data_IF_341247726179
#
_entry.id   IF_341247726179
#
_cell.length_a   1.000
_cell.length_b   1.000
_cell.length_c   1.000
_cell.angle_alpha   90.00
_cell.angle_beta   90.00
_cell.angle_gamma   90.00
#
_symmetry.space_group_name_H-M   'P 1'
#
loop_
_entity.id
_entity.type
_entity.pdbx_description
1 polymer ?
#
# COMPACT_ATOMS: atom_id res chain seq x y z
N UNK A 1 14.22 -1.16 16.21
CA UNK A 1 13.60 -0.58 14.99
C UNK A 1 11.86 -0.13 14.99
N UNK A 2 11.63 0.82 14.84
CA UNK A 2 10.63 1.14 15.17
C UNK A 2 9.83 1.87 13.75
N UNK A 3 8.46 0.81 13.22
CA UNK A 3 7.85 1.49 11.93
C UNK A 3 6.73 1.40 12.07
N UNK A 4 6.03 2.01 11.17
CA UNK A 4 4.12 1.47 10.76
C UNK A 4 3.72 0.50 9.97
N UNK A 5 2.93 0.25 10.01
CA UNK A 5 2.46 -0.87 8.88
C UNK A 5 1.06 -1.06 8.51
N UNK A 6 0.76 -0.72 7.17
CA UNK A 6 0.06 -0.12 6.72
C UNK A 6 -0.40 -1.47 5.73
N UNK A 7 -1.62 -2.11 6.19
CA UNK A 7 -1.76 -3.37 5.61
C UNK A 7 -3.07 -3.17 4.37
N UNK A 8 -3.00 -4.49 3.48
CA UNK A 8 -3.59 -4.56 2.16
C UNK A 8 -5.00 -4.25 2.25
N UNK A 9 -6.32 -4.07 0.84
CA UNK A 9 -7.30 -4.32 0.95
C UNK A 9 -7.42 -5.47 1.81
N UNK A 10 -8.79 -5.77 2.14
CA UNK A 10 -9.15 -6.85 2.65
C UNK A 10 -8.56 -7.64 3.63
N UNK A 11 -7.54 -6.82 4.45
CA UNK A 11 -6.81 -7.71 5.69
C UNK A 11 -6.84 -6.67 6.89
N UNK A 12 -6.10 -6.56 8.00
CA UNK A 12 -6.58 -6.34 9.59
C UNK A 12 -5.28 -5.73 9.82
N UNK A 13 -5.29 -5.71 10.99
CA UNK A 13 -4.24 -5.26 11.99
C UNK A 13 -3.99 -6.74 11.98
N UNK A 14 -4.03 -7.54 12.58
CA UNK A 14 -4.07 -8.72 12.51
C UNK A 14 -3.40 -9.84 11.21
N UNK A 15 -1.46 -9.15 10.46
CA UNK A 15 -1.36 -9.33 10.13
C UNK A 15 -0.24 -10.16 9.96
N UNK A 16 0.26 -11.23 9.35
CA UNK A 16 1.64 -12.32 9.47
C UNK A 16 2.57 -11.35 9.06
N UNK A 17 2.69 -10.26 8.12
CA UNK A 17 3.63 -9.38 8.24
C UNK A 17 4.24 -8.93 9.09
N UNK A 18 3.24 -8.30 10.13
CA UNK A 18 3.20 -7.47 11.11
C UNK A 18 3.83 -8.47 12.41
N UNK A 19 3.13 -9.23 12.43
CA UNK A 19 3.78 -10.37 13.28
C UNK A 19 5.33 -11.49 13.03
N UNK A 20 5.72 -11.29 11.42
CA UNK A 20 6.76 -11.51 11.38
C UNK A 20 8.03 -10.67 11.58
N UNK A 21 7.72 -9.51 11.19
CA UNK A 21 8.78 -7.89 12.03
C UNK A 21 8.80 -8.06 13.53
N UNK A 22 7.55 -8.11 14.11
CA UNK A 22 7.61 -8.26 15.61
C UNK A 22 8.62 -8.99 15.72
N UNK A 23 8.31 -10.33 15.89
CA UNK A 23 9.53 -11.50 15.74
C UNK A 23 11.28 -11.53 15.59
N UNK A 24 11.51 -10.35 15.03
CA UNK A 24 12.49 -9.53 14.48
C UNK A 24 12.73 -8.33 15.65
N UNK A 25 12.25 -8.32 16.71
CA UNK A 25 12.42 -7.26 17.45
C UNK A 25 11.81 -6.07 17.12
N UNK A 26 11.18 -5.63 16.18
CA UNK A 26 10.60 -4.59 15.76
C UNK A 26 9.85 -4.20 16.94
N UNK A 27 9.61 -2.84 16.65
CA UNK A 27 8.35 -2.25 17.30
C UNK A 27 7.10 -1.60 16.36
N UNK A 28 6.60 -2.31 16.05
CA UNK A 28 5.75 -2.15 14.93
C UNK A 28 4.34 -1.92 15.10
N UNK A 29 4.16 -0.48 14.71
CA UNK A 29 2.76 0.08 14.95
C UNK A 29 1.27 -0.30 13.51
N UNK A 30 0.90 -1.53 14.05
CA UNK A 30 0.15 -1.74 13.04
C UNK A 30 -1.26 -0.84 12.44
N UNK A 31 -1.64 -0.12 11.49
CA UNK A 31 -2.82 0.88 11.63
C UNK A 31 -3.60 0.28 11.38
N UNK A 32 -4.83 0.45 11.75
CA UNK A 32 -6.34 0.26 11.17
C UNK A 32 -6.85 0.69 10.01
N UNK A 33 -6.22 0.37 9.08
CA UNK A 33 -6.46 1.41 7.63
C UNK A 33 -7.66 1.55 7.40
N UNK A 34 -9.06 0.74 7.97
CA UNK A 34 -10.46 1.21 7.47
C UNK A 34 -11.03 2.47 8.73
N UNK A 35 -10.24 2.36 9.36
CA UNK A 35 -10.61 3.50 10.94
C UNK A 35 -11.65 5.21 10.13
N UNK A 36 -11.38 4.97 8.90
CA UNK A 36 -11.86 6.55 8.35
C UNK A 36 -12.57 5.92 6.82
N UNK A 37 -12.79 4.28 6.39
CA UNK A 37 -13.13 4.88 5.36
C UNK A 37 -12.59 3.67 4.02
N UNK A 38 -12.84 3.40 3.22
CA UNK A 38 -12.09 2.10 2.24
C UNK A 38 -11.44 2.46 1.49
N UNK A 39 -11.74 3.83 0.89
CA UNK A 39 -10.77 4.65 -0.01
C UNK A 39 -9.72 4.98 -0.06
N UNK A 40 -8.85 5.22 -0.80
CA UNK A 40 -7.24 5.82 -0.64
C UNK A 40 -6.85 7.08 0.01
N UNK A 41 -8.39 7.94 0.03
CA UNK A 41 -7.97 8.90 0.77
C UNK A 41 -8.18 8.99 2.12
N UNK A 42 -9.37 8.34 2.53
CA UNK A 42 -9.24 7.53 3.93
C UNK A 42 -8.19 6.79 4.34
N UNK A 43 -8.17 6.08 3.56
CA UNK A 43 -6.54 5.39 4.05
C UNK A 43 -5.33 6.20 4.63
N UNK A 44 -5.05 6.99 3.50
CA UNK A 44 -4.10 7.75 3.67
C UNK A 44 -4.04 8.47 4.85
N UNK A 45 -5.44 9.30 5.26
CA UNK A 45 -5.60 9.60 6.63
C UNK A 45 -4.96 8.92 7.79
N UNK A 46 -5.24 7.86 7.91
CA UNK A 46 -4.75 6.81 8.90
C UNK A 46 -3.09 7.27 9.14
N UNK A 47 -2.80 6.98 7.70
CA UNK A 47 -1.10 6.71 8.20
C UNK A 47 -0.09 8.16 8.25
N UNK A 48 -1.41 9.64 7.59
CA UNK A 48 -0.94 10.72 8.19
C UNK A 48 -0.91 10.84 9.60
N UNK A 49 -2.39 10.74 10.52
CA UNK A 49 -2.18 10.63 11.88
C UNK A 49 -1.35 9.89 12.65
N UNK A 50 -0.75 8.67 11.67
CA UNK A 50 0.35 7.93 12.50
C UNK A 50 1.75 8.68 12.48
N UNK A 51 1.73 9.10 11.37
CA UNK A 51 2.86 10.23 11.17
C UNK A 51 3.27 11.09 12.08
N UNK A 52 1.99 11.88 12.46
CA UNK A 52 1.94 12.91 12.91
C UNK A 52 1.65 12.93 14.57
N UNK A 53 1.16 11.82 15.12
CA UNK A 53 0.64 11.46 16.40
C UNK A 53 1.70 10.71 16.84
N UNK A 54 2.82 9.47 16.36
CA UNK A 54 3.44 8.63 16.81
C UNK A 54 4.73 8.69 16.69
N UNK A 55 5.44 9.70 15.29
CA UNK A 55 6.59 9.86 15.31
C UNK A 55 7.71 9.97 16.30
N UNK A 56 8.68 10.24 15.84
CA UNK A 56 9.85 9.57 14.39
C UNK A 56 9.50 7.76 14.19
N UNK A 57 9.20 7.57 13.00
CA UNK A 57 9.46 6.67 13.02
C UNK A 57 11.16 6.39 11.96
N UNK A 58 11.85 5.23 12.10
CA UNK A 58 12.56 4.70 11.85
C UNK A 58 12.19 4.53 9.93
N UNK A 59 11.23 3.65 9.42
CA UNK A 59 10.67 3.52 8.48
C UNK A 59 9.30 3.20 8.06
N UNK A 60 8.60 4.19 7.32
CA UNK A 60 7.09 3.70 7.03
C UNK A 60 6.80 2.43 6.06
N UNK A 61 6.06 1.63 6.50
CA UNK A 61 5.97 0.20 5.61
C UNK A 61 4.59 -0.12 5.89
N UNK A 62 4.34 -0.08 4.43
CA UNK A 62 2.93 -0.09 3.76
C UNK A 62 3.03 -1.33 2.85
N UNK A 63 2.04 -2.57 2.25
CA UNK A 63 2.02 -3.51 2.12
C UNK A 63 0.32 -3.48 0.77
N UNK A 64 0.44 -3.44 -0.18
CA UNK A 64 -0.56 -3.25 -1.68
C UNK A 64 -1.14 -1.73 -1.80
N UNK A 65 -2.82 -1.91 -1.38
CA UNK A 65 -3.69 -1.04 -1.05
C UNK A 65 -2.68 0.07 0.14
N UNK A 66 -2.49 -0.31 1.42
CA UNK A 66 -1.53 0.22 2.44
C UNK A 66 -0.07 0.70 1.84
N UNK A 67 0.45 -0.25 0.86
CA UNK A 67 1.36 0.62 0.25
C UNK A 67 1.02 1.75 -0.78
N UNK A 68 -0.15 1.84 -1.50
CA UNK A 68 -0.59 3.22 -2.17
C UNK A 68 -0.83 4.15 -1.33
N UNK A 69 -1.97 4.08 0.01
CA UNK A 69 -1.55 4.88 1.09
C UNK A 69 -0.48 5.63 1.91
N UNK A 70 0.17 4.92 1.70
CA UNK A 70 1.46 5.02 2.54
C UNK A 70 2.48 6.34 1.59
N UNK A 71 2.55 5.61 0.25
CA UNK A 71 3.13 6.89 -0.51
C UNK A 71 2.51 8.01 -0.44
N UNK A 72 1.21 7.89 -1.05
CA UNK A 72 0.12 9.21 -0.87
C UNK A 72 0.19 9.97 0.42
N UNK A 73 0.66 9.39 1.75
CA UNK A 73 0.78 10.53 2.73
C UNK A 73 2.12 10.69 2.70
N UNK A 74 3.15 9.86 2.24
CA UNK A 74 4.31 10.69 2.25
C UNK A 74 4.54 11.87 1.40
N UNK A 75 4.06 11.63 0.29
CA UNK A 75 3.55 12.56 -0.93
C UNK A 75 2.96 14.16 -0.07
N UNK A 76 2.72 14.18 1.33
CA UNK A 76 1.84 15.22 1.61
C UNK A 76 2.46 16.00 2.87
N UNK A 77 3.48 15.06 2.89
CA UNK A 77 4.79 15.47 3.79
C UNK A 77 6.09 15.85 3.16
N UNK A 78 6.13 16.31 2.21
CA UNK A 78 7.80 16.34 1.21
C UNK A 78 8.97 16.90 2.12
N UNK A 79 8.85 17.84 3.13
CA UNK A 79 9.70 18.26 3.82
C UNK A 79 9.88 17.64 5.63
N UNK A 80 9.23 15.97 5.32
CA UNK A 80 8.86 15.83 6.64
C UNK A 80 10.57 14.27 6.03
N UNK A 81 11.60 13.93 6.96
CA UNK A 81 12.61 13.23 6.51
C UNK A 81 12.22 11.76 7.12
N UNK A 82 11.40 11.06 5.99
CA UNK A 82 10.41 9.78 6.07
C UNK A 82 11.34 8.95 4.87
N UNK A 83 11.02 7.96 5.26
CA UNK A 83 11.49 6.60 4.49
C UNK A 83 10.87 5.44 4.67
N UNK A 84 11.22 4.91 2.95
CA UNK A 84 9.32 3.82 2.53
C UNK A 84 10.10 2.44 2.25
N UNK A 85 9.45 1.98 2.91
CA UNK A 85 9.57 0.13 2.68
C UNK A 85 7.78 0.12 1.96
N UNK A 86 8.10 -0.28 0.13
CA UNK A 86 6.70 -0.67 -0.03
C UNK A 86 6.39 -1.82 -0.79
N UNK A 87 5.50 -3.02 0.23
CA UNK A 87 5.72 -4.13 -0.32
C UNK A 87 4.66 -4.38 -1.26
N UNK A 88 4.62 -4.91 -2.49
CA UNK A 88 4.14 -4.78 -4.02
C UNK A 88 2.98 -3.63 -3.94
N UNK A 89 3.44 -2.59 -3.76
CA UNK A 89 2.13 -1.68 -3.79
C UNK A 89 1.09 -1.28 -4.79
N UNK A 90 -0.11 -1.13 -4.45
CA UNK A 90 -1.37 -1.10 -5.49
C UNK A 90 -0.58 0.60 -6.70
N UNK A 91 -0.15 0.55 -6.92
CA UNK A 91 0.20 1.60 -8.08
C UNK A 91 -0.87 1.57 -9.00
N UNK A 92 -1.78 2.15 -9.82
CA UNK A 92 -2.27 2.29 -10.57
C UNK A 92 -3.64 1.83 -10.42
N UNK A 93 -3.98 1.78 -9.38
CA UNK A 93 -5.48 1.42 -9.06
C UNK A 93 -7.06 1.28 -9.85
N UNK A 94 -6.58 2.66 -10.15
CA UNK A 94 -7.85 2.78 -11.13
C UNK A 94 -7.69 1.68 -12.16
N UNK A 95 -6.77 1.77 -12.53
CA UNK A 95 -6.95 1.04 -13.75
C UNK A 95 -6.31 -0.97 -13.38
N UNK A 96 -6.51 -1.19 -12.47
CA UNK A 96 -6.70 -2.62 -11.87
C UNK A 96 -7.86 -2.89 -11.35
N UNK A 97 -8.51 -1.78 -10.95
CA UNK A 97 -10.15 -1.90 -10.93
C UNK A 97 -11.15 -2.12 -12.07
N UNK A 98 -10.87 -1.17 -12.94
CA UNK A 98 -10.84 -0.64 -13.91
C UNK A 98 -10.58 -2.20 -15.05
N UNK A 99 -10.12 -2.92 -14.93
CA UNK A 99 -9.41 -4.28 -15.61
C UNK A 99 -10.66 -5.49 -15.49
N UNK A 100 -10.59 -5.34 -13.76
CA UNK A 100 -11.14 -6.53 -13.40
C UNK A 100 -12.87 -6.50 -13.00
N UNK A 101 -13.56 -4.74 -13.36
CA UNK A 101 -14.60 -5.39 -13.25
C UNK A 101 -14.81 -5.06 -14.94
N UNK A 102 -14.34 -4.27 -15.82
CA UNK A 102 -14.30 -4.65 -17.44
C UNK A 102 -15.67 -3.23 -17.11
N UNK A 103 -15.71 -2.69 -18.37
CA UNK A 103 -16.59 -1.40 -18.76
C UNK A 103 -17.85 -1.60 -18.41
N UNK A 104 -18.73 -2.57 -18.60
CA UNK A 104 -19.98 -3.08 -18.23
C UNK A 104 -19.83 -3.04 -16.72
N UNK A 105 -18.91 -3.54 -16.20
CA UNK A 105 -19.06 -3.49 -14.54
C UNK A 105 -19.02 -1.81 -13.58
N UNK A 106 -18.15 -1.19 -14.38
CA UNK A 106 -17.62 0.13 -14.05
C UNK A 106 -18.70 1.11 -14.53
N UNK A 107 -19.71 0.56 -15.44
CA UNK A 107 -20.39 1.91 -15.93
C UNK A 107 -22.15 1.62 -15.49
N UNK A 108 -22.28 0.16 -14.72
CA UNK A 108 -23.42 -0.30 -13.49
C UNK A 108 -22.81 0.02 -12.68
N UNK A 109 -21.67 0.17 -11.94
CA UNK A 109 -21.15 0.72 -10.60
C UNK A 109 -21.68 2.02 -11.02
N UNK A 110 -21.02 3.22 -12.20
CA UNK A 110 -21.15 4.76 -12.41
C UNK A 110 -22.48 5.02 -12.25
N UNK A 111 -23.81 4.22 -12.43
CA UNK A 111 -25.26 4.20 -12.64
C UNK A 111 -25.58 4.13 -11.75
N UNK A 112 -25.37 3.20 -10.82
CA UNK A 112 -26.29 2.61 -9.50
C UNK A 112 -25.48 3.28 -8.34
N UNK A 113 -24.72 4.06 -8.70
CA UNK A 113 -23.81 4.63 -7.56
C UNK A 113 -23.38 3.76 -6.65
N UNK A 114 -23.19 2.64 -6.53
CA UNK A 114 -22.25 1.69 -5.84
C UNK A 114 -21.90 0.28 -5.96
N UNK A 115 -21.01 -0.12 -5.60
CA UNK A 115 -20.50 -1.82 -6.13
C UNK A 115 -20.27 -2.79 -4.73
N UNK A 116 -21.33 -4.03 -4.92
CA UNK A 116 -20.48 -4.94 -3.28
C UNK A 116 -19.36 -5.78 -4.06
N UNK A 117 -18.56 -5.77 -3.13
CA UNK A 117 -17.43 -6.38 -3.38
C UNK A 117 -17.33 -7.80 -2.22
N UNK A 118 -16.89 -9.14 -2.44
CA UNK A 118 -17.06 -10.04 -1.60
C UNK A 118 -16.07 -10.84 -1.47
N UNK A 119 -15.23 -10.22 -0.11
CA UNK A 119 -13.98 -10.23 0.49
C UNK A 119 -13.65 -11.76 0.81
N UNK A 120 -12.47 -12.48 0.02
CA UNK A 120 -12.25 -13.78 0.52
C UNK A 120 -12.49 -14.24 1.95
N UNK A 121 -13.26 -15.01 2.47
CA UNK A 121 -13.14 -15.36 4.13
C UNK A 121 -14.05 -14.50 4.79
N UNK A 122 -15.16 -13.47 3.87
CA UNK A 122 -15.91 -12.59 4.98
C UNK A 122 -17.27 -12.99 4.18
N UNK A 123 -18.31 -12.97 5.53
CA UNK A 123 -19.56 -13.40 5.57
C UNK A 123 -20.82 -12.24 4.60
N UNK A 124 -20.36 -10.93 5.05
CA UNK A 124 -21.09 -9.89 4.32
C UNK A 124 -20.23 -9.38 3.34
N UNK A 125 -20.58 -8.83 2.21
CA UNK A 125 -20.31 -8.44 1.48
C UNK A 125 -19.64 -7.02 1.45
N UNK A 126 -18.76 -6.14 1.08
CA UNK A 126 -18.80 -4.45 1.21
C UNK A 126 -18.98 -3.72 0.26
N UNK A 127 -19.94 -2.75 0.20
CA UNK A 127 -20.56 -1.53 -0.50
C UNK A 127 -19.56 -0.76 -0.64
N UNK A 128 -19.20 -0.43 -1.88
CA UNK A 128 -18.14 0.72 -1.84
C UNK A 128 -19.23 1.68 -3.10
N UNK A 129 -19.27 3.10 -2.31
CA UNK A 129 -19.81 3.99 -3.39
C UNK A 129 -19.23 4.29 -4.54
N UNK A 130 -19.69 4.77 -5.72
CA UNK A 130 -18.74 5.28 -7.24
C UNK A 130 -17.46 6.57 -6.21
N UNK A 131 -18.10 7.16 -5.56
CA UNK A 131 -16.70 8.01 -4.81
C UNK A 131 -15.33 7.38 -4.64
N UNK A 132 -15.48 5.84 -4.36
CA UNK A 132 -14.29 4.85 -4.54
C UNK A 132 -13.16 5.08 -5.15
N UNK A 133 -13.99 5.17 -6.47
CA UNK A 133 -13.38 5.21 -8.08
C UNK A 133 -12.94 6.43 -8.44
N UNK A 134 -13.87 7.63 -7.97
CA UNK A 134 -13.22 9.07 -7.88
C UNK A 134 -12.11 9.14 -7.92
N UNK A 135 -12.21 8.61 -6.13
CA UNK A 135 -10.73 8.78 -4.98
C UNK A 135 -10.03 8.19 -5.83
N UNK A 136 -9.90 6.87 -6.71
CA UNK A 136 -8.47 6.18 -7.36
C UNK A 136 -8.13 6.79 -8.40
N UNK A 137 -9.02 7.57 -8.97
CA UNK A 137 -8.18 8.31 -10.41
C UNK A 137 -7.34 8.89 -9.92
N UNK A 138 -7.30 9.78 -8.91
CA UNK A 138 -6.44 10.66 -8.43
C UNK A 138 -5.32 10.28 -7.09
N UNK A 139 -5.47 8.90 -6.78
CA UNK A 139 -4.33 8.27 -5.71
C UNK A 139 -3.96 7.36 -6.06
N UNK A 140 -4.32 6.62 -7.19
CA UNK A 140 -3.02 5.86 -8.04
C UNK A 140 -1.73 6.08 -7.79
N UNK A 141 -1.25 7.20 -8.15
CA UNK A 141 0.35 7.72 -8.49
C UNK A 141 0.50 8.45 -7.79
N UNK A 142 0.67 8.91 -6.72
CA UNK A 142 1.44 9.24 -5.85
C UNK A 142 3.05 10.17 -6.10
N UNK A 143 3.23 11.57 -6.26
CA UNK A 143 4.63 12.18 -6.52
C UNK A 143 5.13 11.90 -5.14
N UNK A 144 6.24 10.56 -5.22
CA UNK A 144 7.26 10.12 -4.24
C UNK A 144 8.73 10.86 -4.27
N UNK A 145 8.79 11.90 -3.16
CA UNK A 145 9.97 12.35 -3.19
C UNK A 145 11.10 12.13 -1.99
N UNK A 146 10.44 10.74 -1.27
CA UNK A 146 11.27 10.17 -0.23
C UNK A 146 12.05 9.09 -0.56
N UNK A 147 13.73 8.90 0.18
CA UNK A 147 13.80 7.28 -0.27
C UNK A 147 13.41 6.35 0.07
N UNK A 148 12.76 5.41 -1.26
CA UNK A 148 11.58 4.35 -0.78
C UNK A 148 12.29 3.02 -1.72
N UNK A 149 11.97 2.31 -1.18
CA UNK A 149 12.35 0.81 -1.82
C UNK A 149 10.69 0.15 -1.85
N UNK A 150 10.65 -0.54 -3.15
CA UNK A 150 9.41 -1.28 -3.44
C UNK A 150 10.32 -2.58 -3.66
N UNK A 151 9.37 -3.56 -2.79
CA UNK A 151 9.69 -5.23 -2.27
C UNK A 151 8.46 -5.64 -3.64
N UNK A 152 9.21 -6.39 -4.42
CA UNK A 152 8.22 -7.22 -5.35
C UNK A 152 8.52 -8.04 -5.88
N UNK A 153 7.41 -9.06 -6.00
CA UNK A 153 7.30 -10.55 -6.20
C UNK A 153 6.82 -10.46 -8.33
N UNK A 154 8.27 -11.39 -8.61
CA UNK A 154 8.10 -11.66 -9.61
C UNK A 154 6.64 -12.27 -10.47
N UNK A 155 6.00 -13.28 -9.56
CA UNK A 155 4.99 -13.89 -10.02
C UNK A 155 3.81 -12.90 -9.59
N UNK A 156 3.96 -12.04 -9.26
CA UNK A 156 2.78 -11.28 -8.80
C UNK A 156 1.56 -11.12 -9.42
N UNK A 157 0.35 -11.47 -9.55
CA UNK A 157 -1.42 -12.15 -10.31
C UNK A 157 -1.67 -11.19 -9.65
N UNK A 158 -1.61 -10.23 -8.76
CA UNK A 158 -2.47 -9.15 -8.13
C UNK A 158 -2.22 -7.89 -8.82
N UNK A 159 -0.88 -7.37 -8.61
CA UNK A 159 -0.82 -5.71 -9.36
C UNK A 159 0.48 -6.22 -10.01
N UNK A 160 0.64 -5.97 -11.32
CA UNK A 160 1.32 -5.71 -12.48
C UNK A 160 3.01 -4.87 -11.96
N UNK A 161 4.00 -5.84 -11.84
CA UNK A 161 5.31 -5.57 -11.73
C UNK A 161 5.74 -4.77 -12.37
N UNK A 162 4.97 -4.37 -13.30
CA UNK A 162 5.05 -3.10 -14.31
C UNK A 162 4.86 -1.77 -13.78
N UNK A 163 3.95 -1.75 -12.92
CA UNK A 163 3.46 -0.65 -12.27
C UNK A 163 4.60 0.22 -11.03
N UNK A 164 5.05 -0.83 -10.47
CA UNK A 164 6.63 -0.73 -9.95
C UNK A 164 7.52 -0.44 -10.55
N UNK A 165 7.79 -1.04 -11.51
CA UNK A 165 9.01 -0.69 -12.47
C UNK A 165 8.86 1.11 -12.71
N UNK A 166 7.67 0.93 -13.54
CA UNK A 166 6.71 2.51 -13.81
C UNK A 166 7.37 4.01 -12.98
N UNK A 167 7.05 3.17 -11.25
CA UNK A 167 7.20 4.00 -10.75
C UNK A 167 8.71 4.08 -10.07
N UNK A 168 9.38 3.16 -9.78
CA UNK A 168 11.05 3.42 -9.94
C UNK A 168 11.72 4.75 -11.40
N UNK A 169 10.98 3.83 -12.26
CA UNK A 169 11.77 4.46 -13.21
C UNK A 169 11.62 5.57 -13.25
N UNK A 170 10.60 6.31 -13.08
CA UNK A 170 9.94 8.15 -12.93
C UNK A 170 10.67 8.55 -11.85
N UNK A 171 10.93 8.02 -10.54
CA UNK A 171 11.42 8.85 -9.60
C UNK A 171 12.76 8.23 -8.86
N UNK A 172 13.57 9.25 -8.82
CA UNK A 172 15.34 9.21 -9.09
C UNK A 172 15.63 8.40 -7.23
N UNK A 173 14.46 8.42 -6.68
CA UNK A 173 14.92 8.10 -5.00
C UNK A 173 13.84 7.08 -4.51
N UNK A 174 13.34 6.38 -5.83
CA UNK A 174 12.53 5.28 -5.73
C UNK A 174 13.40 3.96 -6.27
N UNK A 175 13.35 2.68 -5.47
CA UNK A 175 14.13 1.56 -6.20
C UNK A 175 13.40 0.21 -5.93
N UNK A 176 13.60 -0.35 -7.07
CA UNK A 176 12.60 -1.66 -7.02
C UNK A 176 13.41 -2.53 -6.46
N UNK A 177 13.33 -3.56 -5.75
CA UNK A 177 13.68 -4.81 -5.38
C UNK A 177 13.13 -6.12 -5.84
N UNK A 178 13.13 -6.90 -6.81
CA UNK A 178 12.31 -8.00 -7.26
C UNK A 178 12.72 -9.05 -6.37
N UNK A 179 12.17 -10.55 -6.28
CA UNK A 179 12.03 -11.24 -5.61
C UNK A 179 11.41 -12.68 -6.52
N UNK A 180 11.42 -13.53 -6.36
CA UNK A 180 10.84 -14.88 -6.92
C UNK A 180 9.82 -14.78 -5.55
N UNK A 181 8.92 -14.82 -5.77
CA UNK A 181 7.44 -14.47 -4.99
C UNK A 181 6.19 -14.46 -5.72
N UNK A 182 5.20 -14.35 -5.06
CA UNK A 182 4.08 -13.86 -5.39
C UNK A 182 3.33 -12.70 -5.08
N UNK A 183 2.26 -11.93 -4.85
CA UNK A 183 1.59 -11.03 -4.38
C UNK A 183 1.67 -10.73 -2.50
N UNK A 184 1.15 -11.69 -2.02
CA UNK A 184 1.84 -11.76 -0.84
C UNK A 184 2.71 -12.04 -0.15
N UNK A 185 4.02 -11.94 -0.51
CA UNK A 185 5.66 -11.95 -0.41
C UNK A 185 5.85 -13.16 0.88
N UNK A 186 5.28 -14.16 0.96
CA UNK A 186 5.48 -14.99 2.20
C UNK A 186 6.72 -15.63 2.36
N UNK A 187 7.36 -16.08 1.47
CA UNK A 187 8.75 -16.59 1.25
C UNK A 187 10.01 -15.17 1.15
N UNK A 188 9.00 -14.26 0.56
CA UNK A 188 10.42 -12.97 1.02
C UNK A 188 10.45 -11.92 2.21
N UNK A 189 9.66 -12.50 3.11
CA UNK A 189 9.98 -11.32 4.49
C UNK A 189 11.41 -11.19 4.61
N UNK A 190 12.15 -11.81 4.82
CA UNK A 190 13.72 -11.94 5.27
C UNK A 190 14.45 -11.12 4.43
N UNK A 191 13.46 -10.45 3.46
CA UNK A 191 14.44 -9.26 2.74
C UNK A 191 13.99 -7.92 3.02
N UNK A 192 12.88 -8.11 3.94
CA UNK A 192 12.90 -7.07 4.45
C UNK A 192 13.91 -5.95 5.86
N UNK A 193 14.74 -7.04 6.61
CA UNK A 193 15.79 -6.92 7.07
C UNK A 193 16.76 -5.67 6.30
N UNK A 194 16.97 -6.08 4.92
CA UNK A 194 18.44 -5.90 3.97
C UNK A 194 17.68 -4.59 3.98
N UNK A 195 16.37 -4.57 2.93
CA UNK A 195 16.00 -2.72 2.27
C UNK A 195 15.97 -2.36 3.68
N UNK A 196 15.17 -1.96 4.80
CA UNK A 196 15.23 -1.67 5.91
C UNK A 196 16.16 -0.61 6.08
N UNK A 197 17.49 -1.54 6.42
CA UNK A 197 18.82 -1.02 6.16
C UNK A 197 19.12 0.00 5.02
N UNK A 198 19.15 -0.78 4.04
CA UNK A 198 19.65 0.24 2.81
C UNK A 198 18.92 1.74 2.62
N UNK A 199 17.29 1.69 2.83
CA UNK A 199 16.72 2.73 2.56
C UNK A 199 16.78 3.54 4.18
N UNK A 200 17.34 3.56 5.50
CA UNK A 200 17.46 4.31 6.61
C UNK A 200 19.56 4.85 6.10
N UNK A 201 20.02 4.26 5.14
CA UNK A 201 21.12 4.80 4.78
C UNK A 201 21.58 5.62 3.73
N UNK A 202 19.97 6.29 2.58
CA UNK A 202 19.98 6.48 2.10
C UNK A 202 19.92 8.22 2.34
#
# INVERSE_FOLDING_TARGET
MKVTFAHGLWSSTDSSKAEWMRAQGWDVLTLDMRKYGWDQAAQTRVVLEAIDEHGPFDVLIGSSFGGLATANAAAQRPDANLRLVLLAPAFGYDELVAKTLGDAGMKAWEENGEHAFHPPGWEDPVVMPWSFVEVARTHSWPDVHHPTIILHGSADDVVPLANSDQMASNNPHVSLHIVNDGHRLHESLGELISITRRVMGA
#
